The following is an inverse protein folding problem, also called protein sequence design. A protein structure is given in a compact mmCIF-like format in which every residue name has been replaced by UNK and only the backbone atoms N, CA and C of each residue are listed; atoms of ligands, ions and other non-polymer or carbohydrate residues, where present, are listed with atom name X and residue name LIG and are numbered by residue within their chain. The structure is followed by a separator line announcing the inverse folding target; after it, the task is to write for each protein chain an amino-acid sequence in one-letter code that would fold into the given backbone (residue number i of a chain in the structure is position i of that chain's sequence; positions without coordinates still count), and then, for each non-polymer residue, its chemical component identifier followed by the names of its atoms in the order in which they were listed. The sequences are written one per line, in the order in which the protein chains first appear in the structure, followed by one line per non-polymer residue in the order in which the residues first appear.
data_IF_363356868981
#
_entry.id   IF_363356868981
#
_cell.length_a   1.000
_cell.length_b   1.000
_cell.length_c   1.000
_cell.angle_alpha   90.00
_cell.angle_beta   90.00
_cell.angle_gamma   90.00
#
_symmetry.space_group_name_H-M   'P 1'
#
loop_
_entity.id
_entity.type
_entity.pdbx_description
1 polymer ?
#
# COMPACT_ATOMS: atom_id res chain seq x y z
N UNK A 1 4.95 -2.63 -9.46
CA UNK A 1 5.04 -2.73 -7.79
C UNK A 1 5.56 -4.40 -8.03
N UNK A 2 5.85 -4.98 -6.93
CA UNK A 2 6.15 -6.05 -6.69
C UNK A 2 6.04 -6.45 -4.87
N UNK A 3 5.49 -7.88 -4.50
CA UNK A 3 5.38 -8.34 -3.32
C UNK A 3 6.04 -9.75 -3.68
N UNK A 4 6.72 -10.23 -2.46
CA UNK A 4 7.47 -11.22 -2.42
C UNK A 4 7.66 -11.71 -1.16
N UNK A 5 7.09 -12.89 -0.71
CA UNK A 5 7.20 -13.75 0.26
C UNK A 5 8.35 -14.32 1.14
N UNK A 6 8.70 -13.28 2.69
CA UNK A 6 9.98 -13.65 3.24
C UNK A 6 10.36 -14.98 3.67
N UNK A 7 11.53 -14.99 3.50
CA UNK A 7 11.76 -16.73 3.51
C UNK A 7 11.89 -17.25 4.98
N UNK A 8 11.33 -16.41 5.81
CA UNK A 8 11.41 -16.33 7.60
C UNK A 8 9.90 -17.31 7.84
N UNK A 9 9.27 -17.37 6.86
CA UNK A 9 7.68 -17.29 6.40
C UNK A 9 6.60 -16.48 7.52
N UNK A 10 7.27 -15.07 7.49
CA UNK A 10 6.75 -13.85 8.35
C UNK A 10 6.89 -12.57 7.56
N UNK A 11 5.87 -11.80 6.49
CA UNK A 11 6.12 -10.39 6.42
C UNK A 11 6.25 -11.06 4.76
N UNK A 12 6.12 -9.86 3.73
CA UNK A 12 6.22 -9.26 2.52
C UNK A 12 7.38 -8.55 2.28
N UNK A 13 8.42 -8.75 1.47
CA UNK A 13 8.80 -7.49 0.88
C UNK A 13 8.56 -6.82 -0.43
N UNK A 14 7.97 -5.66 -0.22
CA UNK A 14 7.20 -4.70 -0.93
C UNK A 14 8.09 -3.85 -1.86
N UNK A 15 8.33 -4.22 -3.44
CA UNK A 15 9.32 -2.94 -4.21
C UNK A 15 8.25 -2.33 -5.14
N UNK A 16 8.36 -0.96 -4.92
CA UNK A 16 7.81 0.09 -5.25
C UNK A 16 8.58 0.69 -6.18
N UNK A 17 8.24 0.82 -7.78
CA UNK A 17 9.08 1.63 -9.08
C UNK A 17 7.95 2.22 -9.98
N UNK A 18 7.55 3.73 -9.83
CA UNK A 18 7.10 4.10 -10.13
C UNK A 18 7.63 5.22 -11.18
N UNK A 19 7.22 5.68 -12.15
CA UNK A 19 7.34 6.38 -12.95
C UNK A 19 6.08 7.28 -13.91
N UNK A 20 6.27 8.95 -14.44
CA UNK A 20 5.53 9.42 -14.97
C UNK A 20 4.85 10.23 -14.24
N UNK A 21 5.20 10.73 -12.95
CA UNK A 21 4.47 11.84 -12.22
C UNK A 21 4.40 13.14 -12.89
N UNK A 22 4.12 13.37 -14.04
CA UNK A 22 4.41 14.49 -14.91
C UNK A 22 3.50 15.27 -14.42
N UNK A 23 3.12 16.97 -13.95
CA UNK A 23 2.52 17.67 -13.59
C UNK A 23 1.75 17.70 -12.62
N UNK A 24 1.96 16.35 -11.58
CA UNK A 24 1.70 16.11 -10.51
C UNK A 24 2.34 16.58 -9.29
N UNK A 25 1.56 16.96 -8.10
CA UNK A 25 2.09 17.90 -6.78
C UNK A 25 1.57 16.77 -5.83
N UNK A 26 2.82 15.79 -5.39
CA UNK A 26 2.94 15.02 -4.92
C UNK A 26 3.56 15.41 -2.94
N UNK A 27 3.52 14.41 -1.95
CA UNK A 27 3.48 13.28 -1.94
C UNK A 27 2.16 12.45 -2.57
N UNK A 28 1.94 11.03 -2.88
CA UNK A 28 0.76 10.65 -3.48
C UNK A 28 1.39 9.16 -2.53
N UNK A 29 -0.18 8.91 -1.89
CA UNK A 29 -0.75 7.93 -1.06
C UNK A 29 -1.18 7.21 -2.28
N UNK A 30 -0.77 5.95 -1.53
CA UNK A 30 -0.72 4.50 -2.37
C UNK A 30 -1.65 3.42 -1.32
N UNK A 31 -2.45 2.58 -1.33
CA UNK A 31 -3.05 1.63 -0.91
C UNK A 31 -3.78 0.46 -1.51
N UNK A 32 -3.65 -0.84 -0.78
CA UNK A 32 -4.40 -1.75 -1.41
C UNK A 32 -5.84 -1.26 -1.00
N UNK A 33 -7.06 -1.66 -1.96
CA UNK A 33 -8.34 -1.51 -2.43
C UNK A 33 -9.02 -2.65 -1.90
N UNK A 34 -10.03 -2.68 -1.35
CA UNK A 34 -10.65 -3.84 -1.41
C UNK A 34 -11.40 -4.26 -2.52
N UNK A 35 -11.83 -4.21 -3.27
CA UNK A 35 -12.22 -4.49 -4.61
C UNK A 35 -10.82 -3.83 -6.19
N UNK A 36 -11.19 -4.90 -6.62
CA UNK A 36 -10.47 -5.35 -7.60
C UNK A 36 -10.41 -4.11 -8.58
N UNK A 37 -9.84 -3.81 -9.62
CA UNK A 37 -9.72 -2.09 -10.57
C UNK A 37 -10.94 -3.06 -11.85
N UNK A 38 -11.81 -2.46 -11.89
CA UNK A 38 -12.89 -2.75 -13.17
C UNK A 38 -12.40 -2.71 -14.25
N UNK A 39 -13.18 -3.37 -15.35
CA UNK A 39 -12.63 -3.23 -17.06
C UNK A 39 -12.67 -2.45 -17.46
N UNK A 40 -13.28 -0.97 -16.79
CA UNK A 40 -13.18 0.39 -16.96
C UNK A 40 -12.10 1.10 -17.02
N UNK A 41 -11.36 0.52 -16.62
CA UNK A 41 -10.39 1.09 -15.35
C UNK A 41 -10.12 1.95 -14.69
N UNK A 42 -12.03 2.46 -14.07
CA UNK A 42 -12.06 3.21 -13.16
C UNK A 42 -11.74 2.97 -11.66
N UNK A 43 -10.78 4.00 -10.97
CA UNK A 43 -10.14 4.08 -10.00
C UNK A 43 -11.39 3.43 -8.86
N UNK A 44 -12.62 4.52 -9.09
CA UNK A 44 -13.30 4.64 -8.19
C UNK A 44 -14.08 3.45 -7.60
N UNK A 45 -13.97 2.04 -8.68
CA UNK A 45 -14.22 1.13 -8.72
C UNK A 45 -13.60 0.27 -7.78
N UNK A 46 -12.98 0.44 -7.45
CA UNK A 46 -11.71 -0.19 -6.38
C UNK A 46 -12.24 -0.03 -4.64
N UNK A 47 -13.59 0.95 -4.76
CA UNK A 47 -13.82 1.24 -3.40
C UNK A 47 -13.03 2.03 -2.34
N UNK A 48 -13.43 0.93 -1.32
CA UNK A 48 -12.19 1.37 0.49
C UNK A 48 -11.29 0.70 0.49
N UNK A 49 -10.32 1.49 1.09
CA UNK A 49 -9.36 0.51 1.45
C UNK A 49 -9.51 -0.97 1.72
N UNK A 50 -8.63 -1.77 1.39
CA UNK A 50 -8.56 -2.94 2.41
C UNK A 50 -8.24 -2.83 3.97
N UNK A 51 -9.49 -3.36 4.47
CA UNK A 51 -9.11 -3.35 6.36
C UNK A 51 -10.09 -4.45 6.64
N UNK A 52 -9.76 -5.51 6.86
CA UNK A 52 -10.41 -6.63 7.03
C UNK A 52 -10.45 -6.99 9.34
N UNK A 53 -9.96 -5.77 9.60
CA UNK A 53 -10.15 -5.71 10.99
C UNK A 53 -10.94 -4.65 11.28
N UNK A 54 -11.66 -4.12 10.59
CA UNK A 54 -12.80 -2.66 10.16
C UNK A 54 -11.80 -1.82 11.11
N UNK A 55 -10.30 -0.96 11.08
CA UNK A 55 -9.83 -0.40 12.19
C UNK A 55 -10.74 0.75 11.74
N UNK A 56 -10.50 1.19 10.35
CA UNK A 56 -10.97 2.45 10.12
C UNK A 56 -9.77 3.82 9.56
N UNK A 57 -10.10 5.00 9.16
CA UNK A 57 -8.68 5.91 8.79
C UNK A 57 -9.05 6.63 9.98
N UNK A 58 -9.58 6.38 10.82
CA UNK A 58 -9.26 7.68 11.88
C UNK A 58 -9.27 7.14 13.51
N UNK A 59 -8.68 7.68 14.11
CA UNK A 59 -7.48 8.41 13.71
C UNK A 59 -6.23 7.67 12.72
N UNK A 60 -5.39 8.68 12.34
CA UNK A 60 -4.83 8.63 10.99
C UNK A 60 -4.11 7.72 11.84
N UNK A 61 -3.47 6.87 10.74
CA UNK A 61 -2.15 5.37 10.65
C UNK A 61 -1.14 6.21 11.84
N UNK A 62 -1.06 5.58 12.97
CA UNK A 62 -0.07 6.04 13.69
C UNK A 62 1.41 5.04 13.13
N UNK A 63 2.52 6.13 12.26
CA UNK A 63 3.45 4.95 11.70
C UNK A 63 3.99 3.97 12.96
N UNK A 64 4.42 4.75 13.84
CA UNK A 64 5.03 4.40 15.29
C UNK A 64 4.43 2.87 15.69
N UNK A 65 3.64 2.20 15.51
CA UNK A 65 2.87 1.68 15.52
C UNK A 65 1.74 0.66 14.60
N UNK A 66 2.58 0.34 13.05
CA UNK A 66 2.04 0.36 11.57
C UNK A 66 1.17 -1.31 11.94
N UNK A 67 1.06 -1.75 12.87
CA UNK A 67 0.24 -3.14 13.51
C UNK A 67 -1.14 -2.72 13.24
N UNK A 68 -0.72 -1.50 13.82
CA UNK A 68 -2.27 -0.81 14.58
C UNK A 68 -3.17 -0.41 13.29
N UNK A 69 -2.50 -0.30 12.38
CA UNK A 69 -3.34 0.79 10.90
C UNK A 69 -4.13 -0.58 10.21
N UNK A 70 -4.78 -0.11 8.71
CA UNK A 70 -5.40 -0.68 8.25
C UNK A 70 -4.37 -1.25 7.37
N UNK A 71 -5.03 -2.84 7.40
CA UNK A 71 -3.61 -3.31 6.60
C UNK A 71 -3.71 -3.40 4.87
N UNK A 72 -4.26 -2.59 4.44
CA UNK A 72 -4.03 -1.52 3.08
C UNK A 72 -3.12 -0.16 3.15
N UNK A 73 -3.51 0.27 4.18
CA UNK A 73 -2.57 1.54 4.37
C UNK A 73 -1.06 1.56 4.09
N UNK A 74 -0.69 1.71 3.32
CA UNK A 74 0.82 1.27 2.47
C UNK A 74 1.62 2.87 2.75
N UNK A 75 0.80 4.17 3.31
CA UNK A 75 1.50 5.33 2.91
C UNK A 75 1.56 5.69 4.41
N UNK A 76 0.49 4.90 4.98
CA UNK A 76 0.75 5.65 6.45
C UNK A 76 2.30 4.89 6.93
N UNK A 77 2.13 3.83 6.61
CA UNK A 77 3.12 2.39 7.15
C UNK A 77 4.60 3.12 6.90
N UNK A 78 4.82 3.40 5.03
CA UNK A 78 5.70 3.38 4.83
C UNK A 78 6.26 4.53 3.76
N UNK A 79 5.48 5.57 4.68
CA UNK A 79 5.57 6.80 4.06
C UNK A 79 5.07 6.87 2.63
N UNK A 80 4.44 8.10 1.90
CA UNK A 80 3.80 8.57 0.77
C UNK A 80 5.47 8.08 -0.10
N UNK A 81 4.47 7.98 -1.45
CA UNK A 81 5.94 8.08 -2.35
C UNK A 81 5.56 9.74 -2.74
N UNK A 82 7.00 10.18 -2.98
CA UNK A 82 7.40 11.27 -3.32
C UNK A 82 7.37 12.10 -4.73
N UNK A 83 7.23 13.28 -5.13
CA UNK A 83 7.03 13.34 -6.57
C UNK A 83 8.14 13.55 -7.59
N UNK A 84 9.01 12.66 -7.46
CA UNK A 84 10.36 12.41 -8.25
C UNK A 84 10.19 11.58 -8.64
N UNK A 85 10.73 11.33 -10.54
CA UNK A 85 10.56 10.22 -10.85
C UNK A 85 11.18 9.18 -10.56
N UNK A 86 10.90 7.72 -10.81
CA UNK A 86 12.34 7.01 -10.58
C UNK A 86 12.21 6.68 -9.02
N UNK A 87 11.29 7.06 -8.27
CA UNK A 87 11.15 6.60 -7.19
C UNK A 87 11.06 5.26 -6.51
N UNK A 88 12.13 4.64 -6.00
CA UNK A 88 12.25 3.11 -5.77
C UNK A 88 11.86 3.48 -4.25
N UNK A 89 11.25 2.92 -3.71
CA UNK A 89 10.70 2.11 -2.28
C UNK A 89 10.82 0.87 -2.11
N UNK A 90 11.74 0.32 -0.46
CA UNK A 90 11.49 -1.27 -0.66
C UNK A 90 10.96 -1.01 1.21
N UNK A 91 10.22 -1.68 1.48
CA UNK A 91 9.45 -1.96 2.81
C UNK A 91 9.42 -3.12 3.22
N UNK A 92 9.55 -3.55 4.24
CA UNK A 92 8.78 -5.25 5.25
C UNK A 92 7.03 -4.80 5.34
N UNK A 93 6.26 -6.00 4.82
CA UNK A 93 4.93 -5.93 5.23
C UNK A 93 4.70 -6.91 6.31
N UNK A 94 4.62 -7.08 7.59
CA UNK A 94 4.78 -8.29 8.63
C UNK A 94 3.01 -8.27 8.77
N UNK A 95 2.11 -7.61 8.06
CA UNK A 95 0.73 -8.26 8.06
C UNK A 95 -0.17 -8.08 7.07
N UNK A 96 0.95 -8.25 5.43
CA UNK A 96 0.30 -8.90 4.43
C UNK A 96 0.86 -9.89 4.08
N UNK A 97 0.12 -11.14 4.15
CA UNK A 97 0.06 -12.51 3.77
C UNK A 97 0.57 -13.15 2.32
N UNK A 98 1.26 -13.04 1.19
CA UNK A 98 0.87 -14.22 -0.16
C UNK A 98 0.05 -15.03 0.69
N UNK A 99 -0.61 -15.04 -0.04
CA UNK A 99 -1.88 -16.54 0.14
C UNK A 99 -1.34 -17.72 -0.69
N UNK A 100 -1.23 -18.93 -0.10
CA UNK A 100 -0.65 -20.24 -0.86
C UNK A 100 -2.34 -20.79 -1.46
N UNK A 101 -2.45 -20.68 -2.59
CA UNK A 101 -3.56 -21.17 -3.41
C UNK A 101 -3.36 -22.93 -3.58
#
# INVERSE_FOLDING_TARGET
MTFTASTNGTGVAVKVDLLGFSGATGPFNYHVHDQPVPADGNCNGTLAHLDPYQRGQTPACDKTAPETCEVGDMSGKHNAIPNTNGSLSMFSLSNVECGEE
#
